data_IF_776372831141
#
_entry.id   IF_776372831141
#
_cell.length_a   1.000
_cell.length_b   1.000
_cell.length_c   1.000
_cell.angle_alpha   90.00
_cell.angle_beta   90.00
_cell.angle_gamma   90.00
#
_symmetry.space_group_name_H-M   'P 1'
#
loop_
_entity.id
_entity.type
_entity.pdbx_description
1 polymer ?
#
# COMPACT_ATOMS: atom_id res chain seq x y z
N UNK A 1 -10.30 8.75 15.81
CA UNK A 1 -9.29 8.33 15.31
C UNK A 1 -10.20 7.97 14.06
N UNK A 2 -9.59 7.69 12.92
CA UNK A 2 -9.36 7.29 12.05
C UNK A 2 -8.84 5.91 11.19
N UNK A 3 -9.97 4.93 10.15
CA UNK A 3 -9.09 4.08 10.11
C UNK A 3 -8.10 5.02 8.49
N UNK A 4 -6.61 4.29 8.51
CA UNK A 4 -6.07 4.15 7.55
C UNK A 4 -5.78 3.25 6.81
N UNK A 5 -6.08 3.36 5.60
CA UNK A 5 -6.19 2.79 4.03
C UNK A 5 -4.67 2.85 3.48
N UNK A 6 -3.83 1.99 3.14
CA UNK A 6 -2.07 2.42 2.74
C UNK A 6 -2.80 1.54 1.52
N UNK A 7 -1.80 2.02 0.13
CA UNK A 7 -1.70 1.50 -0.98
C UNK A 7 -0.27 1.22 -1.84
N UNK A 8 0.35 -0.03 -1.71
CA UNK A 8 1.23 0.07 -3.15
C UNK A 8 1.08 0.41 -4.17
N UNK A 9 2.00 0.34 -5.36
CA UNK A 9 2.75 0.76 -6.67
C UNK A 9 1.61 -0.44 -7.49
N UNK A 10 1.67 -2.52 -6.87
CA UNK A 10 1.13 -2.93 -7.39
C UNK A 10 0.01 -3.14 -7.57
N UNK A 11 -0.87 -2.45 -6.47
CA UNK A 11 -2.68 -2.22 -6.60
C UNK A 11 -2.73 -1.57 -7.19
N UNK A 12 -2.72 -0.67 -7.37
CA UNK A 12 -2.92 0.82 -8.59
C UNK A 12 -2.18 0.30 -10.16
N UNK A 13 -1.42 -0.66 -9.97
CA UNK A 13 -0.94 -1.08 -11.50
C UNK A 13 -2.01 -2.41 -11.88
N UNK A 14 -2.85 -2.92 -10.83
CA UNK A 14 -3.41 -3.76 -11.25
C UNK A 14 -4.97 -3.39 -11.33
N UNK A 15 -5.07 -1.40 -11.09
CA UNK A 15 -6.48 -0.97 -11.48
C UNK A 15 -6.67 -0.98 -13.04
N UNK A 16 -5.17 -1.01 -13.46
CA UNK A 16 -5.02 -0.18 -14.94
C UNK A 16 -6.06 0.95 -15.18
N UNK A 17 -5.98 1.48 -16.75
CA UNK A 17 -6.41 3.14 -17.00
C UNK A 17 -7.57 3.39 -16.29
N UNK A 18 -8.28 4.88 -16.43
CA UNK A 18 -9.16 5.23 -15.43
C UNK A 18 -10.58 5.03 -16.35
N UNK A 19 -10.84 4.24 -17.61
CA UNK A 19 -11.50 3.28 -18.17
C UNK A 19 -12.00 2.24 -18.00
N UNK A 20 -10.92 1.70 -17.37
CA UNK A 20 -10.86 0.06 -16.54
C UNK A 20 -11.82 -0.17 -15.76
N UNK A 21 -12.64 -1.07 -15.66
CA UNK A 21 -13.52 -1.60 -14.96
C UNK A 21 -13.35 -1.96 -13.43
N UNK A 22 -12.14 -2.13 -13.35
CA UNK A 22 -11.31 -2.30 -12.17
C UNK A 22 -11.16 -0.86 -11.23
N UNK A 23 -10.49 -0.07 -11.74
CA UNK A 23 -10.16 1.22 -11.35
C UNK A 23 -12.02 1.79 -11.20
N UNK A 24 -12.93 1.78 -12.20
CA UNK A 24 -13.99 2.61 -11.68
C UNK A 24 -14.89 1.92 -10.74
N UNK A 25 -14.68 0.43 -10.55
CA UNK A 25 -15.18 -0.06 -9.40
C UNK A 25 -14.60 0.27 -7.93
N UNK A 26 -13.08 0.10 -8.00
CA UNK A 26 -12.06 0.62 -6.51
C UNK A 26 -12.71 1.57 -6.25
N UNK A 27 -12.87 3.08 -7.28
CA UNK A 27 -13.12 4.53 -6.90
C UNK A 27 -14.32 4.64 -6.73
N UNK A 28 -15.36 4.00 -7.12
CA UNK A 28 -16.83 3.60 -6.64
C UNK A 28 -16.44 3.47 -5.22
N UNK A 29 -16.18 2.29 -4.59
CA UNK A 29 -16.21 1.80 -3.55
C UNK A 29 -15.38 3.08 -2.84
N UNK A 30 -14.04 3.18 -2.55
CA UNK A 30 -13.64 4.05 -2.27
C UNK A 30 -14.64 5.74 -1.85
N UNK A 31 -15.01 6.33 -2.86
CA UNK A 31 -16.43 7.31 -2.59
C UNK A 31 -17.08 7.34 -2.00
N UNK A 32 -17.98 5.69 -1.73
CA UNK A 32 -19.24 5.51 -1.59
C UNK A 32 -18.75 5.13 0.37
N UNK A 33 -17.61 4.64 0.22
CA UNK A 33 -17.33 4.22 2.04
C UNK A 33 -16.42 6.28 2.61
N UNK A 34 -16.20 6.74 2.09
CA UNK A 34 -15.50 7.72 2.09
C UNK A 34 -13.96 7.75 2.26
N UNK A 35 -13.03 6.26 1.99
CA UNK A 35 -12.39 6.26 1.85
C UNK A 35 -11.36 7.04 0.98
N UNK A 36 -9.70 7.54 2.05
CA UNK A 36 -9.03 8.09 1.18
C UNK A 36 -7.70 7.24 1.29
N UNK A 37 -6.97 6.51 0.07
CA UNK A 37 -6.00 5.37 0.43
C UNK A 37 -4.35 6.77 0.67
N UNK A 38 -3.80 6.32 1.35
CA UNK A 38 -2.63 7.02 1.55
C UNK A 38 -1.51 6.23 0.63
N UNK A 39 -0.70 6.95 0.19
CA UNK A 39 0.07 6.08 -0.58
C UNK A 39 1.73 6.73 -0.29
N UNK A 40 2.71 6.29 0.57
CA UNK A 40 3.97 6.40 1.02
C UNK A 40 4.51 6.91 -0.40
N UNK A 41 5.41 8.28 0.54
CA UNK A 41 6.38 9.20 -0.78
C UNK A 41 6.98 8.08 -2.15
N UNK A 42 7.62 6.70 -1.25
CA UNK A 42 8.87 6.42 -2.06
C UNK A 42 7.99 5.17 -3.07
N UNK A 43 6.57 4.95 -2.50
CA UNK A 43 5.64 4.32 -3.26
C UNK A 43 5.27 5.27 -4.78
N UNK A 44 4.63 6.49 -4.03
CA UNK A 44 4.82 7.35 -5.64
C UNK A 44 5.20 7.83 -6.65
N UNK A 45 6.78 7.56 -5.62
CA UNK A 45 7.91 7.86 -6.98
C UNK A 45 8.02 6.86 -7.66
N UNK A 46 8.06 5.18 -7.29
CA UNK A 46 7.70 4.49 -8.05
C UNK A 46 6.84 4.77 -8.96
N UNK A 47 5.50 4.72 -8.92
CA UNK A 47 4.21 4.63 -9.75
C UNK A 47 4.34 6.19 -10.44
N UNK A 48 5.60 7.03 -10.45
CA UNK A 48 5.50 8.08 -11.64
C UNK A 48 7.15 8.04 -12.26
N UNK A 49 7.88 7.50 -11.78
CA UNK A 49 9.41 6.97 -12.09
C UNK A 49 9.53 5.42 -13.30
N UNK A 50 8.56 5.05 -13.12
CA UNK A 50 8.28 3.83 -14.18
C UNK A 50 8.94 4.41 -15.22
N UNK A 51 10.14 3.93 -15.88
CA UNK A 51 10.58 4.13 -17.29
C UNK A 51 10.00 4.61 -18.68
N UNK A 52 10.04 6.05 -18.98
CA UNK A 52 9.74 6.04 -20.43
C UNK A 52 10.98 5.46 -21.39
N UNK A 53 11.15 4.10 -21.13
CA UNK A 53 12.07 3.87 -22.01
C UNK A 53 12.02 2.29 -22.57
N UNK A 54 11.50 1.96 -23.49
CA UNK A 54 11.65 0.99 -24.34
C UNK A 54 10.07 0.33 -24.27
N UNK A 55 8.97 1.01 -25.20
CA UNK A 55 8.13 0.30 -26.11
C UNK A 55 7.04 -0.66 -25.80
N UNK A 56 6.34 -0.72 -24.66
CA UNK A 56 5.24 -0.34 -24.52
C UNK A 56 4.49 0.87 -24.54
N UNK A 57 3.15 1.27 -24.72
CA UNK A 57 2.36 2.21 -24.01
C UNK A 57 1.66 1.94 -22.89
N UNK A 58 2.19 1.79 -22.01
CA UNK A 58 1.78 1.38 -20.47
C UNK A 58 1.29 2.77 -20.23
N UNK A 59 -0.34 2.70 -20.50
CA UNK A 59 -0.76 3.94 -20.22
C UNK A 59 -1.01 4.54 -18.86
N UNK A 60 -0.61 5.84 -18.57
CA UNK A 60 -0.11 6.14 -17.31
C UNK A 60 -0.55 5.96 -16.21
N UNK A 61 0.07 5.30 -14.77
CA UNK A 61 -0.68 4.62 -14.05
C UNK A 61 -1.26 5.28 -13.33
N UNK A 62 -2.90 5.65 -12.70
CA UNK A 62 -3.76 6.28 -12.53
C UNK A 62 -3.64 7.25 -11.39
N UNK A 63 -2.64 7.10 -10.92
CA UNK A 63 -2.53 7.62 -9.40
C UNK A 63 -2.81 9.15 -9.67
N UNK A 64 -2.20 9.85 -10.29
CA UNK A 64 -2.22 11.12 -9.97
C UNK A 64 -3.94 11.85 -10.65
N UNK A 65 -5.08 10.78 -11.85
CA UNK A 65 -6.05 10.68 -11.69
C UNK A 65 -6.51 10.67 -10.30
N UNK A 66 -6.22 9.48 -9.71
CA UNK A 66 -6.48 9.13 -8.67
C UNK A 66 -6.99 10.27 -7.49
N UNK A 67 -5.65 10.97 -7.38
CA UNK A 67 -5.36 12.10 -6.31
C UNK A 67 -6.54 13.72 -6.75
N UNK A 68 -6.22 13.61 -7.80
CA UNK A 68 -7.20 14.30 -8.15
C UNK A 68 -8.68 14.30 -8.17
N UNK A 69 -9.26 13.20 -8.50
CA UNK A 69 -10.57 12.49 -8.28
C UNK A 69 -10.96 12.46 -6.48
N UNK A 70 -9.75 12.91 -5.71
CA UNK A 70 -10.04 13.09 -4.27
C UNK A 70 -10.07 11.96 -3.65
N UNK A 71 -9.55 10.90 -4.09
CA UNK A 71 -9.73 8.92 -3.30
C UNK A 71 -8.33 8.68 -2.96
N UNK A 72 -7.43 9.08 -3.33
CA UNK A 72 -6.05 8.70 -2.93
C UNK A 72 -5.21 9.95 -2.93
N UNK A 73 -4.11 9.86 -1.65
CA UNK A 73 -3.23 11.27 -1.18
C UNK A 73 -1.76 10.38 -1.36
N UNK A 74 -1.32 11.19 -1.49
CA UNK A 74 0.63 10.96 -0.47
C UNK A 74 0.45 11.07 0.75
N UNK A 75 1.01 10.20 1.12
CA UNK A 75 1.39 10.12 3.05
C UNK A 75 2.16 11.03 3.21
N UNK A 76 2.27 11.67 4.70
CA UNK A 76 3.05 12.51 5.07
C UNK A 76 4.57 11.63 5.17
N UNK A 77 5.73 12.01 5.20
CA UNK A 77 7.02 11.55 4.87
C UNK A 77 6.93 10.74 6.21
N UNK A 78 7.96 9.50 6.43
CA UNK A 78 7.91 8.24 7.24
C UNK A 78 9.01 9.37 8.11
N UNK A 79 8.57 9.19 9.45
CA UNK A 79 9.69 9.67 10.40
C UNK A 79 10.50 8.94 10.61
N UNK A 80 12.07 9.05 10.33
CA UNK A 80 12.81 7.92 10.85
C UNK A 80 13.42 8.20 12.53
N UNK A 81 13.05 9.36 12.75
CA UNK A 81 13.75 9.98 14.29
C UNK A 81 12.72 8.69 15.41
N UNK A 82 11.41 8.63 14.84
CA UNK A 82 10.82 7.40 15.41
C UNK A 82 11.69 5.93 15.42
N UNK A 83 11.60 5.09 16.05
CA UNK A 83 12.50 4.13 15.90
C UNK A 83 11.63 2.79 16.16
N UNK A 84 10.21 2.82 16.18
CA UNK A 84 9.51 2.06 15.41
C UNK A 84 9.57 1.90 14.27
N UNK A 85 9.62 3.00 13.64
CA UNK A 85 9.42 3.02 12.33
C UNK A 85 10.39 2.43 11.43
N UNK A 86 11.57 2.76 12.21
CA UNK A 86 12.81 1.82 11.51
C UNK A 86 12.84 0.59 11.70
N UNK A 87 12.50 0.28 12.82
CA UNK A 87 12.37 -1.77 13.17
C UNK A 87 11.79 -2.05 12.25
N UNK A 88 10.62 -1.73 11.62
CA UNK A 88 9.32 -2.02 11.27
C UNK A 88 9.71 -2.39 9.93
N UNK A 89 10.56 -1.31 9.66
CA UNK A 89 11.15 -1.68 8.22
C UNK A 89 12.11 -2.53 7.77
N UNK A 90 13.21 -2.96 8.52
CA UNK A 90 14.18 -3.90 9.17
C UNK A 90 13.36 -5.00 9.13
N UNK A 91 12.55 -5.05 10.19
CA UNK A 91 11.88 -6.38 10.19
C UNK A 91 11.07 -7.16 8.99
N UNK A 92 10.03 -6.16 8.28
CA UNK A 92 9.39 -6.42 7.16
C UNK A 92 10.17 -6.51 6.12
N UNK A 93 11.21 -5.27 5.80
CA UNK A 93 12.34 -5.89 4.85
C UNK A 93 13.48 -7.76 4.66
N UNK A 94 13.37 -7.90 6.52
CA UNK A 94 13.83 -8.89 6.50
C UNK A 94 13.03 -10.63 6.77
N UNK A 95 11.91 -10.17 6.80
CA UNK A 95 10.53 -11.18 6.32
C UNK A 95 10.41 -11.35 5.56
N UNK A 96 10.15 -10.42 4.38
CA UNK A 96 9.93 -10.43 2.55
C UNK A 96 11.28 -10.97 1.77
N UNK A 97 12.94 -11.12 2.50
CA UNK A 97 14.22 -11.64 2.04
C UNK A 97 14.25 -12.93 2.26
N UNK A 98 13.89 -13.40 3.55
CA UNK A 98 13.62 -14.68 4.03
C UNK A 98 12.77 -15.39 3.11
N UNK A 99 11.23 -15.13 2.79
CA UNK A 99 10.27 -15.60 2.30
C UNK A 99 10.95 -15.79 1.07
N UNK A 100 11.39 -14.62 0.05
CA UNK A 100 11.89 -14.87 -1.34
C UNK A 100 13.00 -15.76 -1.77
N UNK A 101 13.91 -15.79 -0.44
CA UNK A 101 14.91 -16.31 -0.38
C UNK A 101 16.12 -15.52 -1.28
N UNK A 102 16.05 -14.50 -1.08
CA UNK A 102 16.99 -13.38 -2.06
C UNK A 102 17.75 -12.41 -0.75
N UNK A 103 19.03 -11.77 -0.52
CA UNK A 103 19.45 -10.71 0.51
C UNK A 103 18.40 -9.64 0.60
N UNK A 104 18.60 -9.37 1.83
CA UNK A 104 17.49 -7.95 2.52
C UNK A 104 18.06 -7.04 1.90
N UNK A 105 19.07 -6.87 1.56
CA UNK A 105 19.63 -5.03 0.64
C UNK A 105 19.18 -5.05 -0.62
N UNK A 106 18.85 -6.30 -1.34
CA UNK A 106 18.22 -6.56 -2.29
C UNK A 106 16.50 -6.30 -2.61
N UNK A 107 15.90 -6.33 -1.19
CA UNK A 107 14.38 -5.79 -1.31
C UNK A 107 14.00 -4.32 -1.43
N UNK A 108 12.60 -4.28 -2.02
CA UNK A 108 12.43 -3.01 -2.51
C UNK A 108 12.13 -1.75 -1.44
N UNK A 109 12.38 -1.09 -1.37
CA UNK A 109 12.10 -0.07 0.30
C UNK A 109 10.62 0.44 0.02
N UNK A 110 10.26 0.35 -0.97
CA UNK A 110 8.77 0.61 -1.04
C UNK A 110 8.04 -0.50 -0.27
N UNK A 111 7.84 -1.98 -0.64
CA UNK A 111 7.28 -2.54 0.30
C UNK A 111 7.69 -2.32 2.43
N UNK A 112 8.72 -2.66 2.43
CA UNK A 112 8.43 -1.89 4.16
C UNK A 112 7.86 -0.69 4.74
N UNK A 113 7.76 0.28 3.39
CA UNK A 113 7.30 1.62 3.86
C UNK A 113 5.57 1.37 4.15
N UNK A 114 5.09 0.23 3.60
CA UNK A 114 3.87 -0.20 3.86
C UNK A 114 3.66 -0.02 5.17
N UNK A 115 4.35 -0.69 6.23
CA UNK A 115 3.68 -1.30 7.12
C UNK A 115 4.80 -0.28 8.20
N UNK A 116 5.72 0.47 7.70
CA UNK A 116 6.23 1.55 8.32
C UNK A 116 4.97 2.97 8.58
N UNK A 117 4.46 3.41 7.56
CA UNK A 117 3.50 3.98 7.64
C UNK A 117 2.51 3.35 8.72
N UNK A 118 1.80 2.91 8.63
CA UNK A 118 1.17 1.82 9.32
C UNK A 118 1.49 1.95 11.12
N UNK A 119 2.51 1.64 11.04
CA UNK A 119 3.44 2.10 12.61
C UNK A 119 3.78 3.13 13.47
N UNK A 120 3.76 4.20 12.13
CA UNK A 120 3.69 5.80 11.88
C UNK A 120 2.67 6.19 12.82
N UNK A 121 1.24 5.92 12.27
CA UNK A 121 -0.14 6.12 12.30
C UNK A 121 -0.63 5.38 13.20
N UNK A 122 -0.41 4.14 13.92
CA UNK A 122 -1.00 4.03 15.15
C UNK A 122 -0.14 4.24 15.98
N UNK A 123 1.06 4.25 16.59
CA UNK A 123 2.15 4.90 17.53
C UNK A 123 1.85 6.66 17.84
N UNK A 124 1.78 7.35 16.65
CA UNK A 124 1.23 8.77 17.02
C UNK A 124 -0.37 8.78 17.86
N UNK A 125 -0.85 7.60 17.21
CA UNK A 125 -2.52 7.49 17.47
C UNK A 125 -3.57 8.59 16.59
N UNK A 126 -2.88 9.10 15.39
CA UNK A 126 -3.62 9.24 14.09
C UNK A 126 -4.47 8.11 13.55
N UNK A 127 -4.07 6.92 13.51
CA UNK A 127 -5.05 6.40 13.43
C UNK A 127 -5.37 4.79 14.40
N UNK A 128 -6.33 4.48 14.39
CA UNK A 128 -6.72 3.05 15.21
C UNK A 128 -6.42 1.96 14.50
N UNK A 129 -6.49 2.00 13.32
CA UNK A 129 -6.50 0.65 12.39
C UNK A 129 -5.93 1.05 11.11
N UNK A 130 -5.12 0.33 10.56
CA UNK A 130 -4.71 0.30 9.33
C UNK A 130 -4.81 -0.98 8.31
N UNK A 131 -5.50 -0.49 6.94
CA UNK A 131 -5.67 -1.61 6.25
C UNK A 131 -4.44 -1.46 5.11
N UNK A 132 -3.66 -2.43 5.01
CA UNK A 132 -2.63 -2.74 3.82
C UNK A 132 -2.70 -2.94 2.71
N UNK A 133 -2.91 -2.24 1.37
CA UNK A 133 -3.59 -3.03 0.17
C UNK A 133 -1.87 -2.98 -0.75
N UNK A 134 -1.60 -4.48 -0.79
CA UNK A 134 -0.96 -4.83 -1.66
C UNK A 134 -0.79 -5.80 -2.58
N UNK A 135 -0.33 -5.80 -3.89
CA UNK A 135 -0.52 -7.46 -4.40
C UNK A 135 0.48 -8.33 -3.99
N UNK A 136 1.68 -7.68 -3.65
CA UNK A 136 2.59 -8.73 -2.85
C UNK A 136 2.32 -9.28 -2.01
N UNK A 137 2.35 -10.42 -1.72
CA UNK A 137 1.79 -11.51 -0.37
C UNK A 137 3.00 -10.89 0.80
N UNK A 138 4.20 -11.39 0.17
CA UNK A 138 5.46 -11.34 1.23
C UNK A 138 4.95 -10.26 1.97
N UNK A 139 5.51 -8.74 1.24
CA UNK A 139 4.96 -7.40 1.83
C UNK A 139 3.83 -7.18 2.96
N UNK A 140 2.64 -7.70 2.13
CA UNK A 140 1.65 -7.83 3.55
C UNK A 140 1.36 -8.03 4.51
N UNK A 141 1.83 -10.09 4.34
CA UNK A 141 2.10 -10.78 5.67
C UNK A 141 3.17 -10.43 6.49
N UNK A 142 4.27 -10.12 5.82
CA UNK A 142 5.24 -9.37 6.72
C UNK A 142 5.34 -8.20 7.30
N UNK A 143 4.22 -7.21 6.65
CA UNK A 143 3.59 -6.27 7.66
C UNK A 143 2.73 -6.81 8.84
N UNK A 144 1.88 -7.48 8.56
CA UNK A 144 1.10 -7.95 9.86
C UNK A 144 1.86 -8.77 10.79
N UNK A 145 2.72 -9.48 10.40
CA UNK A 145 3.55 -10.46 11.10
C UNK A 145 4.41 -9.86 12.09
N UNK A 146 5.23 -8.39 11.23
CA UNK A 146 6.37 -7.38 11.99
C UNK A 146 5.20 -6.73 13.00
N UNK A 147 4.14 -6.19 12.60
CA UNK A 147 3.58 -4.92 13.14
C UNK A 147 2.83 -5.97 14.51
N UNK A 148 2.33 -7.45 14.38
CA UNK A 148 1.61 -8.13 15.63
C UNK A 148 2.54 -8.61 16.43
N UNK A 149 4.23 -8.54 16.20
CA UNK A 149 5.36 -9.38 17.20
C UNK A 149 5.41 -7.65 18.07
N UNK A 150 4.80 -6.79 17.83
CA UNK A 150 5.03 -5.26 18.46
C UNK A 150 3.62 -4.74 19.39
N UNK A 151 2.79 -5.37 18.80
CA UNK A 151 1.22 -5.46 19.36
C UNK A 151 0.33 -4.71 18.77
N UNK A 152 0.40 -3.99 18.05
CA UNK A 152 -0.75 -3.87 17.02
C UNK A 152 -1.21 -4.77 15.99
N UNK A 153 -1.43 -6.36 16.13
CA UNK A 153 -1.91 -7.67 15.41
C UNK A 153 -2.95 -6.88 15.37
N UNK A 154 -4.22 -6.80 16.38
CA UNK A 154 -5.43 -6.51 16.18
C UNK A 154 -5.98 -4.89 15.69
N UNK A 155 -5.01 -4.18 15.47
CA UNK A 155 -4.62 -2.87 14.73
C UNK A 155 -4.39 -3.19 13.32
N UNK A 156 -3.97 -3.79 12.51
CA UNK A 156 -3.51 -3.90 11.58
C UNK A 156 -4.09 -5.12 10.35
N UNK A 157 -4.62 -5.03 9.24
CA UNK A 157 -4.96 -5.82 8.58
C UNK A 157 -4.56 -5.77 7.09
N UNK A 158 -3.70 -6.51 6.65
CA UNK A 158 -3.27 -6.93 5.08
C UNK A 158 -4.66 -7.02 4.29
N UNK A 159 -4.88 -6.29 3.09
CA UNK A 159 -5.47 -6.64 2.02
C UNK A 159 -5.22 -7.20 0.48
N UNK A 160 -5.27 -8.03 0.42
CA UNK A 160 -4.78 -9.32 -0.91
C UNK A 160 -5.69 -8.00 -2.37
N UNK A 161 -5.07 -7.32 -2.49
CA UNK A 161 -5.11 -6.26 -3.62
C UNK A 161 -5.76 -7.02 -4.53
N UNK A 162 -5.49 -8.08 -5.31
CA UNK A 162 -6.14 -8.89 -6.63
C UNK A 162 -7.43 -9.50 -5.98
N UNK A 163 -7.32 -9.99 -4.94
CA UNK A 163 -9.06 -10.97 -4.37
C UNK A 163 -9.91 -9.57 -3.99
N UNK A 164 -9.57 -8.39 -3.44
CA UNK A 164 -10.09 -7.47 -3.06
C UNK A 164 -10.83 -6.63 -4.54
N UNK A 165 -9.74 -6.33 -5.49
CA UNK A 165 -10.55 -6.03 -6.38
C UNK A 165 -11.49 -7.10 -7.44
N UNK A 166 -11.23 -8.56 -7.27
CA UNK A 166 -11.91 -9.26 -7.69
C UNK A 166 -13.50 -9.68 -6.87
N UNK A 167 -13.41 -9.81 -5.58
CA UNK A 167 -14.39 -9.73 -5.15
C UNK A 167 -15.55 -8.23 -5.42
N UNK A 168 -15.06 -6.76 -5.88
CA UNK A 168 -15.62 -5.89 -5.91
C UNK A 168 -15.97 -5.99 -7.26
N UNK A 169 -15.69 -6.85 -8.36
CA UNK A 169 -16.08 -7.13 -8.96
C UNK A 169 -17.29 -8.26 -9.22
N UNK A 170 -17.30 -9.08 -8.40
CA UNK A 170 -18.61 -10.03 -8.24
C UNK A 170 -19.76 -9.79 -7.32
N UNK A 171 -19.30 -8.78 -6.60
CA UNK A 171 -20.73 -8.23 -6.05
C UNK A 171 -21.74 -8.10 -7.12
N UNK A 172 -22.04 -7.78 -7.97
CA UNK A 172 -22.55 -8.01 -8.97
C UNK A 172 -23.70 -9.13 -9.94
N UNK A 173 -23.82 -9.93 -8.97
CA UNK A 173 -24.81 -10.94 -9.05
C UNK A 173 -25.57 -10.89 -8.33
#
# INVERSE_FOLDING_TARGET
MSVLHIADTGFFVALGAPDNQRYRRVRTFAQRNGIVFAVPERVYEELTTTDTSESIEIEAIPVDAAIDDGWVRIAEPLDYTNPAVSKTMDGIQRYIANADGRPADEIERADPALGALAIQALSSGDASHAYIYTTDIAAGEGAETVLASDGYGDAVTFVNGFRFIDDLLSEEK
#
